data_IF_061749812642
#
_entry.id   IF_061749812642
#
_cell.length_a   1.000
_cell.length_b   1.000
_cell.length_c   1.000
_cell.angle_alpha   90.00
_cell.angle_beta   90.00
_cell.angle_gamma   90.00
#
_symmetry.space_group_name_H-M   'P 1'
#
loop_
_entity.id
_entity.type
_entity.pdbx_description
1 polymer ?
#
# COMPACT_ATOMS: atom_id res chain seq x y z
N UNK A 1 22.82 -1.72 -8.24
CA UNK A 1 22.06 -1.64 -7.08
C UNK A 1 21.30 -2.76 -6.73
N UNK A 2 21.25 -2.17 -5.40
CA UNK A 2 21.15 -3.53 -4.53
C UNK A 2 20.12 -4.49 -4.84
N UNK A 3 20.31 -5.83 -4.64
CA UNK A 3 18.81 -6.76 -5.30
C UNK A 3 17.61 -6.03 -4.40
N UNK A 4 17.92 -5.88 -3.34
CA UNK A 4 16.51 -5.48 -2.59
C UNK A 4 15.72 -4.52 -3.14
N UNK A 5 16.71 -3.46 -3.48
CA UNK A 5 15.64 -2.60 -4.23
C UNK A 5 15.02 -2.70 -5.69
N UNK A 6 15.37 -3.90 -6.03
CA UNK A 6 14.88 -4.35 -6.89
C UNK A 6 13.60 -5.18 -6.43
N UNK A 7 13.36 -5.78 -5.43
CA UNK A 7 12.98 -6.85 -5.00
C UNK A 7 11.50 -5.45 -4.67
N UNK A 8 12.03 -4.56 -3.78
CA UNK A 8 11.12 -3.74 -3.40
C UNK A 8 10.62 -2.87 -5.01
N UNK A 9 11.24 -2.81 -5.78
CA UNK A 9 10.61 -2.33 -6.73
C UNK A 9 9.23 -2.73 -7.11
N UNK A 10 9.66 -4.18 -7.44
CA UNK A 10 8.48 -5.17 -7.79
C UNK A 10 7.32 -5.22 -7.17
N UNK A 11 7.70 -5.11 -5.95
CA UNK A 11 6.54 -5.25 -5.00
C UNK A 11 5.62 -4.14 -4.69
N UNK A 12 6.60 -2.50 -5.39
CA UNK A 12 5.52 -1.67 -5.17
C UNK A 12 4.64 -1.55 -6.50
N UNK A 13 5.48 -2.00 -7.74
CA UNK A 13 4.81 -2.07 -8.82
C UNK A 13 3.85 -3.04 -8.53
N UNK A 14 3.70 -3.93 -8.31
CA UNK A 14 2.61 -4.74 -8.21
C UNK A 14 1.75 -4.89 -7.40
N UNK A 15 1.87 -4.00 -6.39
CA UNK A 15 1.09 -3.33 -5.51
C UNK A 15 0.04 -2.52 -5.85
N UNK A 16 0.87 -1.52 -6.93
CA UNK A 16 -0.31 -0.32 -7.65
C UNK A 16 -0.56 -1.21 -8.45
N UNK A 17 0.07 -2.15 -9.80
CA UNK A 17 -1.23 -2.97 -10.93
C UNK A 17 -2.22 -3.70 -9.89
N UNK A 18 -2.03 -4.27 -9.08
CA UNK A 18 -2.99 -4.92 -8.10
C UNK A 18 -4.75 -4.07 -7.68
N UNK A 19 -4.07 -3.17 -6.86
CA UNK A 19 -4.62 -1.50 -6.12
C UNK A 19 -4.96 -1.00 -7.85
N UNK A 20 -4.64 -0.53 -8.81
CA UNK A 20 -5.13 0.02 -9.93
C UNK A 20 -6.22 -0.40 -10.97
N UNK A 21 -5.82 -1.84 -11.19
CA UNK A 21 -6.37 -3.02 -12.27
C UNK A 21 -8.02 -2.78 -11.69
N UNK A 22 -8.27 -2.47 -10.09
CA UNK A 22 -9.28 -2.61 -9.53
C UNK A 22 -10.11 -1.64 -10.35
N UNK A 23 -9.77 -0.06 -10.57
CA UNK A 23 -10.59 1.25 -10.54
C UNK A 23 -10.83 1.40 -12.02
N UNK A 24 -10.82 0.40 -12.78
CA UNK A 24 -11.01 0.40 -14.04
C UNK A 24 -12.33 -0.58 -14.66
N UNK A 25 -13.00 -1.24 -13.44
CA UNK A 25 -13.68 -1.89 -13.61
C UNK A 25 -14.94 -1.60 -12.64
N UNK A 26 -16.04 -0.40 -13.16
CA UNK A 26 -17.23 0.30 -13.45
C UNK A 26 -17.60 0.02 -12.02
N UNK A 27 -17.40 1.04 -11.65
CA UNK A 27 -18.76 2.38 -10.67
C UNK A 27 -18.91 1.83 -9.26
N UNK A 28 -17.83 1.45 -8.82
CA UNK A 28 -18.27 1.01 -7.22
C UNK A 28 -16.49 0.71 -6.59
N UNK A 29 -16.69 0.92 -5.28
CA UNK A 29 -15.48 -0.07 -4.18
C UNK A 29 -15.89 -1.57 -4.27
N UNK A 30 -15.75 -2.50 -5.01
CA UNK A 30 -16.37 -3.87 -5.21
C UNK A 30 -14.64 -4.34 -4.84
N UNK A 31 -14.22 -3.96 -3.71
CA UNK A 31 -12.44 -4.82 -3.80
C UNK A 31 -12.79 -6.42 -3.05
N UNK A 32 -12.31 -7.31 -4.16
CA UNK A 32 -11.78 -8.57 -3.65
C UNK A 32 -10.74 -8.26 -2.79
N UNK A 33 -10.42 -9.31 -2.13
CA UNK A 33 -9.24 -9.18 -1.46
C UNK A 33 -8.02 -8.82 -2.17
N UNK A 34 -8.15 -8.73 -3.64
CA UNK A 34 -7.08 -8.79 -4.21
C UNK A 34 -6.35 -6.80 -4.20
N UNK A 35 -7.24 -5.83 -4.65
CA UNK A 35 -7.35 -4.69 -3.62
C UNK A 35 -6.44 -4.30 -1.95
N UNK A 36 -6.82 -5.55 -1.46
CA UNK A 36 -6.52 -5.36 0.29
C UNK A 36 -4.78 -6.02 0.13
N UNK A 37 -4.39 -7.21 -0.75
CA UNK A 37 -3.25 -7.63 -0.77
C UNK A 37 -2.28 -6.75 -1.35
N UNK A 38 -2.85 -6.16 -2.83
CA UNK A 38 -2.01 -4.60 -3.45
C UNK A 38 -1.38 -3.42 -2.47
N UNK A 39 -2.51 -3.09 -1.36
CA UNK A 39 -2.52 -2.31 0.20
C UNK A 39 -0.97 -2.56 0.99
N UNK A 40 -1.32 -4.09 1.00
CA UNK A 40 -0.30 -4.46 1.62
C UNK A 40 1.21 -4.48 1.41
N UNK A 41 0.80 -4.82 0.21
CA UNK A 41 2.47 -4.89 -0.97
C UNK A 41 3.07 -3.76 -1.21
N UNK A 42 2.22 -2.30 -1.08
CA UNK A 42 2.71 -0.86 -0.96
C UNK A 42 2.96 -0.53 0.22
N UNK A 43 2.56 -0.80 1.48
CA UNK A 43 3.14 -0.84 2.75
C UNK A 43 4.33 -1.25 3.04
N UNK A 44 4.59 -2.54 2.89
CA UNK A 44 6.06 -3.33 2.70
C UNK A 44 7.02 -3.00 1.77
N UNK A 45 6.22 -2.29 0.76
CA UNK A 45 7.73 -1.72 -0.07
C UNK A 45 8.05 -0.78 0.22
N UNK A 46 7.31 0.37 0.62
CA UNK A 46 7.24 1.81 1.39
C UNK A 46 8.50 1.50 2.69
N UNK A 47 7.84 0.77 3.25
CA UNK A 47 8.76 1.01 4.60
C UNK A 47 9.96 0.29 4.53
N UNK A 48 10.02 -0.80 3.48
CA UNK A 48 11.58 -1.03 3.14
C UNK A 48 12.34 -0.47 2.55
N UNK A 49 11.46 0.32 1.72
CA UNK A 49 12.64 1.96 1.20
C UNK A 49 12.99 2.45 2.04
N UNK A 50 12.10 3.17 3.09
CA UNK A 50 12.45 3.98 4.05
C UNK A 50 13.07 3.25 5.46
N UNK A 51 13.57 1.99 5.53
CA UNK A 51 14.24 1.44 7.00
C UNK A 51 15.09 1.51 7.28
N UNK A 52 16.27 2.34 6.89
CA UNK A 52 17.54 2.37 6.60
C UNK A 52 16.88 3.87 7.54
N UNK A 53 16.17 5.00 7.51
CA UNK A 53 15.94 6.06 7.89
C UNK A 53 14.65 5.59 9.05
N UNK A 54 14.14 5.04 8.83
CA UNK A 54 12.86 4.43 10.13
C UNK A 54 13.56 3.77 11.21
N UNK A 55 15.15 3.23 11.06
CA UNK A 55 15.72 2.44 12.14
C UNK A 55 16.89 3.61 12.39
N UNK A 56 17.04 4.35 11.69
CA UNK A 56 18.29 5.55 12.44
C UNK A 56 17.04 6.72 13.16
N UNK A 57 15.99 6.71 13.24
CA UNK A 57 14.96 7.03 14.16
C UNK A 57 14.48 8.91 13.71
N UNK A 58 15.05 8.56 12.04
CA UNK A 58 14.37 9.70 11.21
C UNK A 58 12.81 10.43 11.78
N UNK A 59 12.57 11.54 12.30
CA UNK A 59 11.39 11.56 12.56
C UNK A 59 10.54 11.92 11.21
N UNK A 60 11.09 13.03 10.84
CA UNK A 60 10.37 13.15 9.28
C UNK A 60 9.53 12.01 8.51
N UNK A 61 10.53 10.79 8.00
CA UNK A 61 10.60 9.54 7.38
C UNK A 61 9.27 8.43 8.60
N UNK A 62 9.55 8.46 9.94
CA UNK A 62 9.03 8.18 10.65
C UNK A 62 6.98 8.85 10.64
N UNK A 63 7.16 9.92 10.80
CA UNK A 63 5.25 10.52 10.65
C UNK A 63 5.09 10.34 8.77
N UNK A 64 5.76 10.79 7.91
CA UNK A 64 5.41 10.44 6.57
C UNK A 64 5.08 9.11 6.48
N UNK A 65 5.63 8.12 7.14
CA UNK A 65 5.46 6.17 7.05
C UNK A 65 4.20 6.25 7.75
N UNK A 66 3.79 6.89 8.79
CA UNK A 66 2.71 6.81 9.35
C UNK A 66 1.67 7.32 9.14
N UNK A 67 1.66 8.17 8.38
CA UNK A 67 0.83 9.19 7.36
C UNK A 67 0.50 8.23 6.59
N UNK A 68 1.10 7.77 5.66
CA UNK A 68 1.36 6.56 4.80
C UNK A 68 0.41 5.12 4.61
N UNK A 69 0.72 5.07 5.88
CA UNK A 69 0.33 3.77 6.34
C UNK A 69 -1.33 3.55 6.59
N UNK A 70 -1.61 5.08 7.32
CA UNK A 70 -3.01 5.57 8.42
C UNK A 70 -4.08 5.54 6.64
N UNK A 71 -3.62 6.31 5.80
CA UNK A 71 -3.92 6.22 4.58
C UNK A 71 -4.77 5.30 4.07
N UNK A 72 -3.54 4.44 3.58
CA UNK A 72 -4.08 2.71 2.47
C UNK A 72 -4.64 2.08 3.66
N UNK A 73 -4.75 1.95 4.75
CA UNK A 73 -5.50 1.07 5.71
C UNK A 73 -7.08 2.18 6.04
N UNK A 74 -6.85 3.52 5.92
CA UNK A 74 -8.17 3.88 6.04
C UNK A 74 -9.10 3.56 4.06
N UNK A 75 -8.40 3.09 2.92
CA UNK A 75 -8.63 3.32 1.89
C UNK A 75 -9.41 1.64 1.77
N UNK A 76 -8.84 0.76 2.73
CA UNK A 76 -9.25 -0.24 2.54
C UNK A 76 -10.69 -0.06 3.90
N UNK A 77 -10.79 0.11 4.79
CA UNK A 77 -11.58 -0.03 5.69
C UNK A 77 -12.89 0.64 5.07
N UNK A 78 -13.04 1.91 4.25
CA UNK A 78 -13.47 2.09 3.31
C UNK A 78 -14.46 1.34 2.24
N UNK A 79 -13.47 0.45 1.99
CA UNK A 79 -13.76 -0.12 0.60
C UNK A 79 -14.35 -1.70 1.28
N UNK A 80 -14.30 -1.92 2.94
CA UNK A 80 -14.63 -2.96 3.12
C UNK A 80 -16.36 -2.49 3.73
N UNK A 81 -15.91 -1.39 4.21
CA UNK A 81 -17.35 -1.02 4.87
C UNK A 81 -18.61 -0.93 3.76
N UNK A 82 -17.82 -0.51 1.93
CA UNK A 82 -18.93 -0.69 0.86
C UNK A 82 -19.37 -1.98 0.44
N UNK A 83 -18.27 -2.59 0.78
CA UNK A 83 -18.68 -4.01 0.45
C UNK A 83 -19.53 -5.05 1.47
N UNK A 84 -19.91 -4.33 2.79
CA UNK A 84 -20.87 -5.00 3.73
C UNK A 84 -21.90 -4.04 3.27
N UNK A 85 -22.04 -2.94 2.57
CA UNK A 85 -23.46 -2.06 2.92
C UNK A 85 -23.92 -2.34 1.62
N UNK A 86 -23.33 -3.04 0.34
CA UNK A 86 -23.80 -3.28 -1.05
C UNK A 86 -24.37 -4.46 -0.42
#
# INVERSE_FOLDING_TARGET
>A
MRKRNIVLGLLFASGLFLMGGYSLDRFGFHSDLIGILGTFLLIVSYIGFNWSKLKSGDHKTKVVTTWVIILLLLIVILNVIEAVLN
#
